data_IF_672230497697
#
_entry.id   IF_672230497697
#
_cell.length_a   1.000
_cell.length_b   1.000
_cell.length_c   1.000
_cell.angle_alpha   90.00
_cell.angle_beta   90.00
_cell.angle_gamma   90.00
#
_symmetry.space_group_name_H-M   'P 1'
#
loop_
_entity.id
_entity.type
_entity.pdbx_description
1 polymer ?
#
# COMPACT_ATOMS: atom_id res chain seq x y z
N UNK A 1 -12.11 -10.75 7.38
CA UNK A 1 -12.57 -9.68 8.67
C UNK A 1 -13.71 -9.17 8.01
N UNK A 2 -14.72 -9.33 8.36
CA UNK A 2 -16.25 -8.54 7.91
C UNK A 2 -15.52 -6.90 7.89
N UNK A 3 -15.43 -6.15 6.75
CA UNK A 3 -16.15 -4.40 6.99
C UNK A 3 -16.94 -4.03 7.71
N UNK A 4 -16.96 -3.41 8.60
CA UNK A 4 -17.62 -2.55 8.86
C UNK A 4 -18.55 -1.71 8.23
N UNK A 5 -20.13 -1.65 8.74
CA UNK A 5 -21.34 -1.29 8.02
C UNK A 5 -21.46 -0.06 7.20
N UNK A 6 -20.30 0.79 7.80
CA UNK A 6 -20.43 2.68 7.60
C UNK A 6 -19.30 3.06 6.83
N UNK A 7 -17.79 2.06 6.50
CA UNK A 7 -16.83 2.73 5.68
C UNK A 7 -17.25 3.12 4.36
N UNK A 8 -16.72 4.31 4.36
CA UNK A 8 -16.55 5.38 2.93
C UNK A 8 -15.39 5.07 2.23
N UNK A 9 -14.93 4.28 2.58
CA UNK A 9 -13.46 3.80 2.25
C UNK A 9 -12.44 2.73 2.65
N UNK A 10 -11.36 2.70 1.81
CA UNK A 10 -10.16 1.81 2.65
C UNK A 10 -9.00 2.44 1.76
N UNK A 11 -8.15 2.49 2.40
CA UNK A 11 -6.48 2.37 2.01
C UNK A 11 -5.67 1.15 1.89
N UNK A 12 -4.94 0.90 1.09
CA UNK A 12 -4.52 -0.20 0.49
C UNK A 12 -2.46 -0.32 1.03
N UNK A 13 -1.96 -0.23 1.65
CA UNK A 13 -0.66 -0.19 2.10
C UNK A 13 -0.16 -1.70 1.37
N UNK A 14 0.98 -1.85 0.65
CA UNK A 14 1.96 -2.81 0.70
C UNK A 14 3.37 -2.63 1.60
N UNK A 15 3.26 -3.98 1.97
CA UNK A 15 4.80 -3.75 3.53
C UNK A 15 5.79 -4.38 2.00
N UNK A 16 6.88 -3.13 2.10
CA UNK A 16 8.16 -3.08 1.78
C UNK A 16 9.33 -3.57 2.32
N UNK A 17 8.56 -4.07 3.40
CA UNK A 17 9.69 -4.79 4.71
C UNK A 17 10.02 -6.11 4.58
N UNK A 18 9.08 -7.14 3.73
CA UNK A 18 9.35 -8.36 3.77
C UNK A 18 8.97 -8.61 1.91
N UNK A 19 9.71 -9.85 1.82
CA UNK A 19 10.16 -10.22 0.49
C UNK A 19 8.43 -10.42 -0.30
N UNK A 20 7.72 -10.74 0.44
CA UNK A 20 6.09 -11.40 0.16
C UNK A 20 5.26 -9.75 -0.38
N UNK A 21 4.86 -9.89 -1.37
CA UNK A 21 3.73 -8.55 -1.40
C UNK A 21 2.57 -8.98 -0.05
N UNK A 22 2.53 -8.58 0.82
CA UNK A 22 1.71 -8.34 1.68
C UNK A 22 0.85 -6.96 2.02
N UNK A 23 -0.49 -7.17 1.48
CA UNK A 23 -1.55 -5.89 1.37
C UNK A 23 -2.19 -5.61 2.39
N UNK A 24 -1.76 -4.47 3.16
CA UNK A 24 -2.62 -3.96 4.18
C UNK A 24 -3.48 -2.95 3.85
N UNK A 25 -5.25 -3.30 4.23
CA UNK A 25 -6.14 -2.80 4.28
C UNK A 25 -6.43 -1.93 5.65
N UNK A 26 -6.86 -0.87 5.50
CA UNK A 26 -7.01 0.30 6.48
C UNK A 26 -8.46 0.83 5.93
N UNK A 27 -9.81 0.57 6.80
CA UNK A 27 -11.10 1.74 6.60
C UNK A 27 -10.50 2.65 6.79
N UNK A 28 -11.53 3.57 6.50
CA UNK A 28 -11.93 4.63 6.86
C UNK A 28 -13.25 5.30 6.75
N UNK A 29 -14.02 6.19 7.08
CA UNK A 29 -15.24 6.68 7.14
C UNK A 29 -15.43 8.07 6.68
N UNK A 30 -14.19 9.08 6.97
CA UNK A 30 -14.48 10.65 6.13
C UNK A 30 -13.09 10.55 5.40
N UNK A 31 -13.11 11.83 4.90
CA UNK A 31 -12.28 12.49 4.01
C UNK A 31 -11.30 12.70 4.96
N UNK A 32 -11.42 13.42 6.30
CA UNK A 32 -10.33 13.60 7.38
C UNK A 32 -9.44 12.58 7.64
N UNK A 33 -9.97 11.21 7.74
CA UNK A 33 -9.68 10.15 8.14
C UNK A 33 -8.21 9.88 7.47
N UNK A 34 -8.99 9.47 6.17
CA UNK A 34 -8.02 9.79 5.24
C UNK A 34 -6.93 9.88 4.89
N UNK A 35 -6.97 11.20 4.63
CA UNK A 35 -5.73 12.15 4.71
C UNK A 35 -5.10 12.17 6.13
N UNK A 36 -5.55 11.99 7.48
CA UNK A 36 -4.86 11.60 8.25
C UNK A 36 -3.70 10.15 8.21
N UNK A 37 -4.44 9.03 7.59
CA UNK A 37 -4.17 7.55 7.60
C UNK A 37 -2.77 7.73 6.37
N UNK A 38 -3.55 8.45 5.27
CA UNK A 38 -2.08 8.98 4.61
C UNK A 38 -0.94 9.80 4.38
N UNK A 39 -1.29 10.60 5.45
CA UNK A 39 -0.21 11.53 5.99
C UNK A 39 0.89 10.93 7.12
N UNK A 40 0.44 10.24 7.72
CA UNK A 40 1.01 9.56 9.00
C UNK A 40 1.96 8.51 8.16
N UNK A 41 3.55 9.01 8.33
CA UNK A 41 4.47 7.66 7.64
C UNK A 41 4.53 6.60 8.46
N UNK A 42 4.68 5.31 7.62
CA UNK A 42 3.96 4.09 8.22
C UNK A 42 5.38 3.24 7.94
N UNK A 43 6.36 2.77 9.06
CA UNK A 43 7.77 2.27 8.44
C UNK A 43 7.46 0.86 7.93
N UNK A 44 8.31 0.65 6.53
CA UNK A 44 7.69 -0.54 6.18
C UNK A 44 6.92 -0.95 5.34
N UNK A 45 5.92 0.63 5.06
CA UNK A 45 5.15 -0.07 4.30
C UNK A 45 4.64 1.52 2.99
N UNK A 46 3.99 0.85 2.26
CA UNK A 46 3.76 2.17 0.99
C UNK A 46 2.63 1.77 0.72
N UNK A 47 2.00 3.40 0.35
CA UNK A 47 0.91 3.17 -0.23
C UNK A 47 0.70 3.03 -1.50
N UNK A 48 -0.64 1.69 -1.67
CA UNK A 48 -0.55 1.27 -3.08
C UNK A 48 -1.93 1.72 -3.83
N UNK A 49 -2.82 1.80 -3.27
CA UNK A 49 -4.05 2.75 -3.71
C UNK A 49 -5.16 3.05 -2.47
N UNK A 50 -6.18 3.88 -3.05
CA UNK A 50 -7.42 4.55 -1.99
C UNK A 50 -8.79 4.01 -3.37
N UNK A 51 -9.72 3.21 -2.13
CA UNK A 51 -11.17 2.98 -2.97
C UNK A 51 -12.05 3.79 -2.05
N UNK A 52 -12.86 4.11 -2.99
CA UNK A 52 -13.74 5.36 -1.86
C UNK A 52 -14.98 4.23 -2.39
N UNK A 53 -15.83 4.32 -1.82
CA UNK A 53 -17.04 4.01 -2.26
C UNK A 53 -18.69 5.14 -1.79
N UNK A 54 -19.48 5.21 -2.71
CA UNK A 54 -19.99 5.61 -2.49
C UNK A 54 -21.71 4.97 -2.83
N UNK A 55 -22.59 5.37 -2.76
CA UNK A 55 -24.31 5.23 -3.20
C UNK A 55 -24.81 6.46 -4.29
N UNK A 56 -24.97 6.27 -5.19
CA UNK A 56 -25.38 7.33 -6.29
C UNK A 56 -26.64 6.62 -6.94
N UNK A 57 -27.55 7.39 -6.55
CA UNK A 57 -29.15 6.76 -7.13
C UNK A 57 -29.70 5.15 -7.19
N UNK A 58 -29.45 4.72 -5.75
CA UNK A 58 -29.38 3.60 -5.05
C UNK A 58 -28.53 2.51 -5.43
N UNK A 59 -27.32 2.93 -6.54
CA UNK A 59 -26.18 2.14 -7.04
C UNK A 59 -24.96 2.45 -6.17
N UNK A 60 -24.52 0.90 -6.30
CA UNK A 60 -22.79 1.24 -5.55
C UNK A 60 -21.85 1.51 -6.89
N UNK A 61 -21.32 3.00 -6.06
CA UNK A 61 -20.13 3.21 -7.02
C UNK A 61 -18.77 3.17 -6.61
N UNK A 62 -17.81 2.68 -7.31
CA UNK A 62 -16.49 2.64 -6.43
C UNK A 62 -15.39 3.72 -7.03
N UNK A 63 -14.40 4.51 -6.86
CA UNK A 63 -13.77 4.87 -7.66
C UNK A 63 -12.18 4.44 -6.99
N UNK A 64 -11.57 3.80 -7.41
CA UNK A 64 -10.10 3.53 -7.01
C UNK A 64 -8.92 4.04 -7.90
N UNK A 65 -8.12 4.27 -7.39
CA UNK A 65 -6.71 5.37 -7.37
C UNK A 65 -5.96 4.20 -6.66
N UNK A 66 -5.21 4.06 -8.08
CA UNK A 66 -3.68 3.47 -7.76
C UNK A 66 -2.70 4.04 -8.18
N UNK A 67 -1.66 3.51 -6.98
CA UNK A 67 -0.37 4.39 -7.26
C UNK A 67 1.02 3.49 -7.86
N UNK A 68 1.43 3.68 -8.53
CA UNK A 68 2.88 3.00 -9.40
C UNK A 68 4.25 3.72 -8.68
N UNK A 69 4.08 2.62 -7.76
CA UNK A 69 5.85 2.86 -7.10
C UNK A 69 6.83 2.02 -7.68
N UNK A 70 7.53 2.74 -9.01
CA UNK A 70 8.57 2.70 -10.19
C UNK A 70 9.87 2.30 -8.99
N UNK A 71 9.64 1.47 -7.87
CA UNK A 71 10.55 0.83 -7.63
C UNK A 71 11.04 -1.00 -7.28
N UNK A 72 10.85 -1.59 -8.35
CA UNK A 72 11.57 -2.89 -8.78
C UNK A 72 12.83 -2.31 -8.50
N UNK A 73 13.28 -2.45 -7.04
CA UNK A 73 15.18 -2.36 -6.04
C UNK A 73 14.90 -3.89 -7.09
N UNK A 74 15.67 -4.12 -8.03
CA UNK A 74 16.49 -5.76 -8.54
C UNK A 74 17.63 -5.51 -6.80
N UNK A 75 17.03 -6.44 -6.01
CA UNK A 75 18.50 -6.82 -5.25
C UNK A 75 19.55 -6.88 -5.81
N UNK A 76 20.27 -6.79 -6.16
CA UNK A 76 21.83 -7.24 -7.12
C UNK A 76 22.22 -8.32 -6.24
N UNK A 77 21.37 -9.86 -7.25
CA UNK A 77 22.00 -10.62 -6.46
C UNK A 77 23.55 -11.19 -6.48
N UNK A 78 23.88 -10.93 -5.24
CA UNK A 78 25.65 -11.24 -5.30
C UNK A 78 26.73 -10.50 -5.38
N UNK A 79 27.22 -9.63 -4.65
CA UNK A 79 28.75 -9.17 -5.14
C UNK A 79 29.43 -10.55 -4.54
N UNK A 80 30.06 -10.41 -6.15
CA UNK A 80 31.12 -11.73 -5.98
C UNK A 80 31.99 -12.10 -5.04
N UNK A 81 32.30 -13.38 -4.48
CA UNK A 81 33.13 -13.77 -3.26
C UNK A 81 34.38 -13.10 -3.68
N UNK A 82 35.17 -12.11 -2.89
CA UNK A 82 36.96 -11.83 -2.73
C UNK A 82 37.46 -12.37 -4.35
N UNK A 83 38.34 -11.08 -4.57
CA UNK A 83 39.39 -11.55 -5.17
C UNK A 83 40.14 -10.99 -3.93
N UNK A 84 40.75 -12.44 -3.36
CA UNK A 84 42.02 -12.79 -3.14
C UNK A 84 43.06 -12.85 -4.29
N UNK A 85 43.74 -11.71 -4.12
CA UNK A 85 44.98 -12.09 -4.78
C UNK A 85 45.68 -12.03 -3.70
N UNK A 86 46.36 -13.25 -3.45
CA UNK A 86 48.21 -13.21 -3.21
C UNK A 86 48.91 -13.54 -4.03
N UNK A 87 49.53 -11.90 -4.74
CA UNK A 87 50.60 -12.60 -5.20
C UNK A 87 51.56 -11.36 -5.73
#
# INVERSE_FOLDING_TARGET
MSLPNHAVGQVIFIRTDCFDYEEIPVAFQTLEELVQICSEPRAGMSLERVVVFQIQNGQPVAVTLGFISASKGLRSASWPPEFQSNG
#
